data_IF_289926717741
#
_entry.id   IF_289926717741
#
_cell.length_a   1.000
_cell.length_b   1.000
_cell.length_c   1.000
_cell.angle_alpha   90.00
_cell.angle_beta   90.00
_cell.angle_gamma   90.00
#
_symmetry.space_group_name_H-M   'P 1'
#
loop_
_entity.id
_entity.type
_entity.pdbx_description
1 polymer ?
#
# COMPACT_ATOMS: atom_id res chain seq x y z
N UNK A 1 -12.89 -41.24 -5.14
CA UNK A 1 -12.58 -40.12 -4.21
C UNK A 1 -12.70 -40.80 -2.98
N UNK A 2 -11.77 -40.43 -2.16
CA UNK A 2 -11.39 -40.88 -0.59
C UNK A 2 -11.89 -40.03 0.10
N UNK A 3 -12.35 -40.43 1.16
CA UNK A 3 -13.66 -39.17 2.31
C UNK A 3 -12.08 -39.04 3.11
N UNK A 4 -10.74 -39.42 3.17
CA UNK A 4 -9.69 -38.88 3.86
C UNK A 4 -9.06 -37.49 3.34
N UNK A 5 -9.58 -37.06 1.58
CA UNK A 5 -9.27 -36.08 0.53
C UNK A 5 -9.54 -34.87 1.31
N UNK A 6 -11.10 -35.01 1.53
CA UNK A 6 -12.02 -34.24 1.91
C UNK A 6 -11.03 -33.14 3.42
N UNK A 7 -10.76 -33.83 4.41
CA UNK A 7 -9.62 -33.44 5.65
C UNK A 7 -8.80 -32.84 4.92
N UNK A 8 -7.59 -33.33 4.38
CA UNK A 8 -6.33 -32.87 3.61
C UNK A 8 -6.71 -31.95 3.28
N UNK A 9 -7.94 -31.15 2.52
CA UNK A 9 -8.19 -30.66 1.39
C UNK A 9 -8.60 -28.88 2.68
N UNK A 10 -9.59 -29.54 3.59
CA UNK A 10 -9.84 -28.37 4.56
C UNK A 10 -8.77 -27.93 5.51
N UNK A 11 -7.76 -29.13 6.12
CA UNK A 11 -6.09 -28.90 6.94
C UNK A 11 -5.22 -28.00 6.29
N UNK A 12 -5.21 -28.62 4.59
CA UNK A 12 -4.22 -27.55 3.89
C UNK A 12 -4.50 -26.37 3.84
N UNK A 13 -5.69 -26.08 3.92
CA UNK A 13 -6.44 -24.52 3.12
C UNK A 13 -6.35 -23.94 4.87
N UNK A 14 -7.16 -24.33 5.68
CA UNK A 14 -6.33 -23.83 7.10
C UNK A 14 -5.34 -23.27 7.58
N UNK A 15 -4.51 -24.39 7.21
CA UNK A 15 -2.82 -24.30 7.17
C UNK A 15 -2.40 -22.69 7.18
N UNK A 16 -3.05 -23.26 5.58
CA UNK A 16 -2.11 -21.95 4.48
C UNK A 16 -2.61 -20.15 4.77
N UNK A 17 -4.09 -20.49 5.57
CA UNK A 17 -4.20 -19.04 5.64
C UNK A 17 -4.33 -18.89 7.11
N UNK A 18 -3.81 -19.76 8.09
CA UNK A 18 -3.31 -19.46 9.72
C UNK A 18 -1.72 -19.00 9.03
N UNK A 19 -1.08 -19.59 8.21
CA UNK A 19 0.50 -18.83 7.82
C UNK A 19 0.39 -17.68 7.18
N UNK A 20 -0.43 -17.36 6.07
CA UNK A 20 -0.78 -16.12 5.55
C UNK A 20 -1.32 -14.72 6.59
N UNK A 21 -2.30 -15.47 7.42
CA UNK A 21 -2.11 -14.30 8.73
C UNK A 21 -1.03 -14.04 9.41
N UNK A 22 -0.43 -14.82 9.67
CA UNK A 22 1.14 -14.02 10.50
C UNK A 22 1.93 -13.43 9.73
N UNK A 23 2.02 -13.97 8.60
CA UNK A 23 2.68 -13.08 7.57
C UNK A 23 2.48 -11.89 7.07
N UNK A 24 1.35 -11.48 6.76
CA UNK A 24 0.53 -10.50 6.77
C UNK A 24 0.66 -9.35 7.68
N UNK A 25 0.21 -9.98 9.10
CA UNK A 25 0.60 -9.15 10.21
C UNK A 25 2.17 -8.76 10.80
N UNK A 26 2.71 -9.37 10.44
CA UNK A 26 4.28 -9.44 10.53
C UNK A 26 4.58 -8.53 9.17
N UNK A 27 4.21 -8.23 8.20
CA UNK A 27 4.50 -7.21 6.81
C UNK A 27 3.82 -6.01 7.77
N UNK A 28 2.68 -6.11 8.38
CA UNK A 28 1.85 -5.02 8.62
C UNK A 28 2.19 -4.05 9.51
N UNK A 29 3.29 -4.77 10.73
CA UNK A 29 3.68 -4.71 11.89
C UNK A 29 5.56 -4.36 12.06
N UNK A 30 5.96 -5.43 11.34
CA UNK A 30 7.67 -5.38 11.51
C UNK A 30 8.25 -4.61 10.46
N UNK A 31 7.90 -4.70 9.29
CA UNK A 31 8.30 -4.19 7.95
C UNK A 31 8.22 -2.79 7.65
N UNK A 32 8.55 -1.86 6.67
CA UNK A 32 8.23 -0.86 6.37
C UNK A 32 7.28 -0.78 5.43
N UNK A 33 6.49 -1.35 4.95
CA UNK A 33 5.31 -1.52 4.07
C UNK A 33 4.30 -0.39 4.52
N UNK A 34 3.91 -0.29 5.94
CA UNK A 34 3.02 1.28 6.15
C UNK A 34 3.31 2.22 5.78
N UNK A 35 4.93 2.75 6.14
CA UNK A 35 5.85 3.46 6.37
C UNK A 35 5.75 4.07 4.80
N UNK A 36 6.30 3.08 3.65
CA UNK A 36 6.33 3.62 2.40
C UNK A 36 4.79 4.00 1.57
N UNK A 37 4.08 3.93 2.35
CA UNK A 37 2.84 4.20 1.76
C UNK A 37 2.14 5.06 2.06
N UNK A 38 2.35 5.57 3.47
CA UNK A 38 2.58 6.71 4.19
C UNK A 38 3.29 8.18 3.36
N UNK A 39 4.29 7.33 3.06
CA UNK A 39 5.61 8.90 2.44
C UNK A 39 5.50 8.98 1.15
N UNK A 40 4.49 7.87 -0.09
CA UNK A 40 4.18 8.08 -1.06
C UNK A 40 3.18 9.03 -1.13
N UNK A 41 2.14 9.35 -0.21
CA UNK A 41 0.91 10.22 -0.38
C UNK A 41 0.92 11.21 0.82
N UNK A 42 2.21 11.79 1.23
CA UNK A 42 2.22 12.57 2.19
C UNK A 42 2.00 13.79 1.70
N UNK A 43 1.86 14.21 0.10
CA UNK A 43 2.06 15.25 -0.59
C UNK A 43 0.16 15.56 -0.18
N UNK A 44 -0.61 14.85 0.33
CA UNK A 44 -2.15 15.09 0.53
C UNK A 44 -2.40 15.65 1.75
N UNK A 45 -1.32 15.21 2.68
CA UNK A 45 -1.83 15.83 4.34
C UNK A 45 -1.13 17.07 4.75
N UNK A 46 -1.01 17.80 3.82
CA UNK A 46 -0.11 19.18 3.84
C UNK A 46 -0.78 20.23 2.71
N UNK A 47 -0.49 21.29 2.71
CA UNK A 47 -0.48 22.13 1.98
C UNK A 47 -1.71 22.62 1.07
N UNK A 48 -1.71 22.53 -0.55
CA UNK A 48 -2.61 22.73 -1.23
C UNK A 48 -2.90 20.98 -1.58
N UNK A 49 -2.64 20.15 -1.17
CA UNK A 49 -3.16 19.08 -0.85
C UNK A 49 -4.07 18.25 -0.75
N UNK A 50 -3.95 19.27 0.90
CA UNK A 50 -4.61 18.83 2.30
C UNK A 50 -6.00 19.96 1.69
N UNK A 51 -5.74 20.92 1.01
CA UNK A 51 -7.36 21.80 0.56
C UNK A 51 -8.05 20.94 -0.27
N UNK A 52 -7.24 19.81 -1.55
CA UNK A 52 -7.79 19.23 -2.36
C UNK A 52 -8.21 18.62 -1.79
N UNK A 53 -7.94 16.92 -0.84
CA UNK A 53 -8.36 16.04 -0.19
C UNK A 53 -10.03 16.77 0.44
N UNK A 54 -9.70 18.33 0.84
CA UNK A 54 -10.89 18.58 1.78
C UNK A 54 -12.15 19.07 0.53
N UNK A 55 -11.82 18.70 -0.80
CA UNK A 55 -12.72 19.68 -1.97
C UNK A 55 -12.73 21.06 -1.82
N UNK A 56 -11.62 21.81 -1.17
CA UNK A 56 -11.40 23.24 -0.96
C UNK A 56 -11.21 24.15 -2.02
N UNK A 57 -10.60 22.93 -2.79
CA UNK A 57 -10.20 23.64 -4.10
C UNK A 57 -11.09 23.34 -5.68
N UNK A 58 -11.24 25.02 -6.65
CA UNK A 58 -11.73 24.67 -7.62
C UNK A 58 -10.77 24.24 -8.54
N UNK A 59 -11.33 24.46 -10.10
CA UNK A 59 -10.48 24.13 -11.00
C UNK A 59 -9.41 24.65 -11.49
N UNK A 60 -9.80 25.93 -11.07
CA UNK A 60 -9.25 27.40 -11.38
C UNK A 60 -7.66 27.95 -10.52
N UNK A 61 -8.29 27.22 -9.28
CA UNK A 61 -6.72 26.90 -7.94
C UNK A 61 -6.00 25.87 -7.91
N UNK A 62 -6.39 24.85 -9.06
CA UNK A 62 -5.59 23.90 -9.14
C UNK A 62 -4.27 24.52 -10.79
N UNK A 63 -5.19 24.96 -11.61
CA UNK A 63 -4.53 26.08 -12.58
C UNK A 63 -3.66 26.70 -12.38
N UNK A 64 -3.93 27.43 -11.69
CA UNK A 64 -2.89 28.53 -10.81
C UNK A 64 -1.42 27.91 -10.04
N UNK A 65 -2.05 27.13 -9.53
CA UNK A 65 -0.76 26.35 -8.47
C UNK A 65 -0.08 25.44 -9.33
N UNK A 66 -0.71 24.68 -10.42
CA UNK A 66 -0.31 24.04 -11.49
C UNK A 66 0.81 25.18 -12.17
N UNK A 67 0.66 26.06 -12.74
CA UNK A 67 1.46 27.50 -13.03
C UNK A 67 2.47 27.82 -12.37
N UNK A 68 2.23 28.51 -11.27
CA UNK A 68 3.23 28.69 -10.27
C UNK A 68 4.52 27.74 -9.58
N UNK A 69 3.89 26.40 -9.82
CA UNK A 69 5.24 25.17 -9.24
C UNK A 69 5.72 24.44 -10.44
N UNK A 70 5.13 24.37 -11.50
CA UNK A 70 5.50 24.11 -12.78
C UNK A 70 5.52 22.76 -12.99
N UNK A 71 6.56 21.59 -13.38
CA UNK A 71 6.18 19.85 -13.80
C UNK A 71 6.63 19.33 -12.07
N UNK A 72 5.88 18.53 -11.97
CA UNK A 72 5.63 18.19 -10.76
C UNK A 72 7.25 16.57 -10.85
N UNK A 73 7.80 16.82 -9.72
CA UNK A 73 8.47 15.56 -9.41
C UNK A 73 8.35 14.15 -9.41
N UNK A 74 8.68 13.57 -10.34
CA UNK A 74 8.91 11.76 -10.59
C UNK A 74 9.24 11.42 -9.46
N UNK A 75 8.84 10.24 -8.86
CA UNK A 75 9.03 9.81 -7.88
C UNK A 75 8.79 7.91 -8.29
N UNK A 76 9.71 7.55 -8.09
CA UNK A 76 9.86 5.90 -7.95
C UNK A 76 8.92 5.46 -7.09
N UNK A 77 8.06 4.34 -8.36
CA UNK A 77 7.19 3.52 -7.31
C UNK A 77 7.70 2.30 -6.14
N UNK A 78 9.22 2.32 -6.19
CA UNK A 78 10.10 0.69 -5.65
C UNK A 78 9.03 -0.23 -6.01
N UNK A 79 8.70 -1.15 -6.62
CA UNK A 79 7.94 -2.11 -6.80
C UNK A 79 8.58 -3.42 -6.48
N UNK A 80 10.44 -3.06 -7.04
CA UNK A 80 11.23 -4.41 -6.80
C UNK A 80 11.50 -4.54 -5.52
N UNK A 81 11.47 -3.42 -4.97
CA UNK A 81 12.05 -3.22 -3.21
C UNK A 81 10.86 -3.65 -2.58
N UNK A 82 9.88 -3.15 -3.03
CA UNK A 82 7.75 -3.88 -2.47
C UNK A 82 7.68 -5.68 -1.96
N UNK A 83 8.11 -6.04 -3.62
CA UNK A 83 8.12 -7.08 -3.56
C UNK A 83 9.08 -8.25 -2.88
N UNK A 84 10.37 -7.46 -3.04
CA UNK A 84 11.75 -8.22 -1.98
C UNK A 84 11.36 -7.85 -0.50
N UNK A 85 10.82 -6.89 0.16
CA UNK A 85 10.32 -6.50 1.11
C UNK A 85 9.14 -7.57 1.50
N UNK A 86 8.22 -7.97 0.72
CA UNK A 86 7.31 -9.03 0.66
C UNK A 86 7.98 -10.82 0.93
N UNK A 87 8.50 -10.71 0.14
CA UNK A 87 9.45 -12.16 0.10
C UNK A 87 10.34 -12.46 1.47
N UNK A 88 10.62 -11.03 2.13
CA UNK A 88 11.83 -11.73 3.06
C UNK A 88 10.80 -11.81 4.53
N UNK A 89 9.16 -12.30 4.47
CA UNK A 89 8.48 -12.27 5.52
C UNK A 89 7.62 -13.60 4.99
N UNK A 90 7.94 -13.77 4.20
CA UNK A 90 7.16 -15.59 3.57
C UNK A 90 7.79 -16.61 3.88
#
# INVERSE_FOLDING_TARGET
TDQKDLFYAHIGGMDLFARALITADNILQKSDYKKIRTERYASFDAGKGAEFEKGLLSLEDLRNYAAENGEPEVRSGRQEYIENLINRYI
#
